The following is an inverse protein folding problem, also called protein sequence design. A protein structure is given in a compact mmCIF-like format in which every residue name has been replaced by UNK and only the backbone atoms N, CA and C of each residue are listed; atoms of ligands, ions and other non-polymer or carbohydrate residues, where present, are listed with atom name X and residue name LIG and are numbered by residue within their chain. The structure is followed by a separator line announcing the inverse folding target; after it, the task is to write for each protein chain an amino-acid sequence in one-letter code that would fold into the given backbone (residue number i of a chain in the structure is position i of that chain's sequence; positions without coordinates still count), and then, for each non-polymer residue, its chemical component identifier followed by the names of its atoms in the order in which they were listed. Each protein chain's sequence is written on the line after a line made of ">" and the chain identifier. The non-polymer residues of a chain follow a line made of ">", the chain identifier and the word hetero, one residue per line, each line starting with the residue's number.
data_IF_065468511823
#
_entry.id   IF_065468511823
#
_cell.length_a   1.000
_cell.length_b   1.000
_cell.length_c   1.000
_cell.angle_alpha   90.00
_cell.angle_beta   90.00
_cell.angle_gamma   90.00
#
_symmetry.space_group_name_H-M   'P 1'
#
loop_
_entity.id
_entity.type
_entity.pdbx_description
1 polymer ?
#
# COMPACT_ATOMS: atom_id res chain seq x y z
N UNK A 1 19.30 -9.63 12.04
CA UNK A 1 19.10 -10.54 11.10
C UNK A 1 18.48 -10.00 9.71
N UNK A 2 18.42 -11.10 9.04
CA UNK A 2 18.54 -9.70 7.66
C UNK A 2 16.88 -9.66 7.30
N UNK A 3 16.90 -9.10 6.95
CA UNK A 3 15.67 -8.19 6.48
C UNK A 3 15.07 -7.84 4.78
N UNK A 4 16.66 -8.63 3.83
CA UNK A 4 16.47 -8.59 2.26
C UNK A 4 17.78 -8.88 1.94
N UNK A 5 17.96 -9.02 0.65
CA UNK A 5 18.95 -9.68 -0.11
C UNK A 5 20.30 -8.90 0.36
N UNK A 6 19.94 -7.48 0.87
CA UNK A 6 21.48 -6.70 1.33
C UNK A 6 21.54 -6.88 2.62
N UNK A 7 21.10 -8.18 3.45
CA UNK A 7 21.29 -8.60 4.87
C UNK A 7 20.30 -7.08 5.48
N UNK A 8 20.76 -6.90 6.75
CA UNK A 8 20.12 -6.46 7.38
C UNK A 8 20.57 -5.68 8.64
N UNK A 9 20.77 -4.58 9.36
CA UNK A 9 21.35 -3.77 10.20
C UNK A 9 19.91 -3.84 11.30
N UNK A 10 20.29 -3.68 12.50
CA UNK A 10 19.74 -3.42 13.45
C UNK A 10 19.14 -2.03 13.61
N UNK A 11 18.11 -1.61 14.12
CA UNK A 11 17.19 -0.47 14.17
C UNK A 11 18.55 0.46 14.69
N UNK A 12 18.34 0.41 15.65
CA UNK A 12 19.75 0.94 16.72
C UNK A 12 20.84 1.30 15.95
N UNK A 13 21.29 0.97 14.87
CA UNK A 13 22.29 1.37 13.98
C UNK A 13 22.18 2.59 13.20
N UNK A 14 20.78 2.75 13.04
CA UNK A 14 20.55 4.15 12.20
C UNK A 14 20.27 5.71 13.77
N UNK A 15 20.87 5.79 13.93
CA UNK A 15 20.42 6.58 15.39
C UNK A 15 20.08 8.05 15.02
N UNK A 16 20.09 8.48 13.66
CA UNK A 16 19.62 9.89 13.18
C UNK A 16 18.17 9.96 12.04
N UNK A 17 17.81 8.31 12.36
CA UNK A 17 16.24 8.46 12.19
C UNK A 17 15.26 7.58 13.09
N UNK A 18 15.69 7.80 14.83
CA UNK A 18 14.97 6.58 15.38
C UNK A 18 13.84 7.58 15.50
N UNK A 19 13.58 9.23 15.29
CA UNK A 19 12.45 9.34 15.79
C UNK A 19 11.26 9.59 14.50
N UNK A 20 12.03 9.21 12.60
CA UNK A 20 11.50 8.76 11.54
C UNK A 20 10.65 7.56 11.75
N UNK A 21 11.57 6.77 12.58
CA UNK A 21 10.77 5.26 13.12
C UNK A 21 9.89 4.93 14.37
N UNK A 22 10.17 5.89 14.86
CA UNK A 22 8.94 6.33 16.20
C UNK A 22 7.94 6.77 15.39
N UNK A 23 7.92 7.90 14.33
CA UNK A 23 6.66 8.13 13.78
C UNK A 23 5.88 7.13 12.68
N UNK A 24 6.78 6.45 12.03
CA UNK A 24 6.22 5.19 11.43
C UNK A 24 5.79 4.34 12.00
N UNK A 25 6.56 3.61 12.92
CA UNK A 25 5.73 2.58 13.96
C UNK A 25 4.45 3.16 14.81
N UNK A 26 4.32 4.57 15.28
CA UNK A 26 2.48 4.90 15.32
C UNK A 26 1.76 4.91 14.31
N UNK A 27 2.05 5.01 13.06
CA UNK A 27 0.81 5.03 12.20
C UNK A 27 0.83 3.36 11.87
N UNK A 28 1.51 2.63 11.51
CA UNK A 28 1.85 1.37 11.01
C UNK A 28 1.91 0.37 12.31
N UNK A 29 2.13 0.18 13.38
CA UNK A 29 1.72 -0.61 14.84
C UNK A 29 3.44 -1.36 14.81
N UNK A 30 4.28 -1.24 13.54
CA UNK A 30 5.65 -1.34 13.79
C UNK A 30 6.46 -0.69 12.42
N UNK A 31 7.88 -1.33 12.51
CA UNK A 31 8.55 -0.65 11.77
C UNK A 31 8.69 -1.32 10.26
N UNK A 32 8.18 -0.92 9.20
CA UNK A 32 9.04 -2.03 8.20
C UNK A 32 10.28 -1.89 7.94
N UNK A 33 10.22 -3.02 7.47
CA UNK A 33 11.67 -3.38 6.67
C UNK A 33 12.23 -2.95 5.65
N UNK A 34 11.13 -2.48 4.57
CA UNK A 34 11.66 -1.07 3.89
C UNK A 34 12.33 -0.26 4.22
N UNK A 35 11.26 0.43 5.25
CA UNK A 35 12.40 1.45 5.57
C UNK A 35 13.43 1.38 6.26
N UNK A 36 13.59 0.52 7.21
CA UNK A 36 15.29 0.15 7.32
C UNK A 36 15.97 -0.26 6.15
N UNK A 37 15.52 -0.83 4.98
CA UNK A 37 16.60 -0.95 3.74
C UNK A 37 16.78 0.90 3.04
N UNK A 38 15.88 1.40 3.21
CA UNK A 38 15.73 2.66 2.80
C UNK A 38 16.57 3.00 3.78
N UNK A 39 16.64 3.84 5.08
CA UNK A 39 17.68 3.85 5.94
C UNK A 39 19.17 3.62 5.53
N UNK A 40 19.60 2.94 4.95
CA UNK A 40 21.08 2.88 4.09
C UNK A 40 21.26 4.11 3.61
N UNK A 41 20.66 4.81 3.11
CA UNK A 41 20.34 6.04 2.27
C UNK A 41 19.67 7.30 3.00
N UNK A 42 20.32 7.99 4.07
CA UNK A 42 19.16 8.72 4.60
C UNK A 42 18.67 9.73 3.90
N UNK A 43 19.05 9.86 2.63
CA UNK A 43 18.57 11.35 1.93
C UNK A 43 17.52 10.83 0.94
N UNK A 44 17.30 9.55 0.37
CA UNK A 44 16.26 8.71 0.14
C UNK A 44 15.37 8.23 0.95
N UNK A 45 15.70 7.72 2.29
CA UNK A 45 14.62 7.52 3.01
C UNK A 45 14.15 9.11 3.33
N UNK A 46 14.51 9.96 3.58
CA UNK A 46 13.61 11.49 4.21
C UNK A 46 12.77 11.87 2.90
N UNK A 47 13.65 11.77 1.65
CA UNK A 47 12.62 12.23 0.40
C UNK A 47 11.26 11.28 0.37
N UNK A 48 11.65 9.61 0.38
CA UNK A 48 10.15 8.84 0.24
C UNK A 48 9.36 9.39 1.37
N UNK A 49 9.78 9.65 2.52
CA UNK A 49 8.95 9.92 4.11
C UNK A 49 8.21 10.68 3.86
N UNK A 50 8.98 11.54 3.09
CA UNK A 50 7.92 13.34 2.80
C UNK A 50 7.04 12.96 2.16
N UNK A 51 7.35 12.75 0.88
CA UNK A 51 6.66 11.61 -0.60
C UNK A 51 5.20 10.79 -0.33
N UNK A 52 5.39 10.26 1.06
CA UNK A 52 4.57 9.27 1.07
C UNK A 52 3.98 9.73 2.11
N UNK A 53 4.45 10.45 3.17
CA UNK A 53 3.51 11.67 4.06
C UNK A 53 2.35 12.58 3.41
N UNK A 54 2.98 13.12 2.52
CA UNK A 54 2.08 13.95 1.39
C UNK A 54 0.69 13.10 0.95
N UNK A 55 1.13 12.16 0.33
CA UNK A 55 0.31 11.29 -0.17
C UNK A 55 -0.62 10.41 0.83
N UNK A 56 0.03 10.27 2.21
CA UNK A 56 -1.54 9.69 2.74
C UNK A 56 -2.15 10.93 4.16
N UNK A 57 -1.99 11.87 3.84
CA UNK A 57 -1.88 13.29 4.29
C UNK A 57 -3.03 14.20 3.69
N UNK A 58 -3.42 13.18 2.26
CA UNK A 58 -4.57 13.57 1.39
C UNK A 58 -5.62 14.19 1.69
N UNK A 59 -6.24 15.52 1.31
CA UNK A 59 -7.23 16.44 1.93
C UNK A 59 -8.68 16.37 1.30
N UNK A 60 -8.33 14.93 0.07
CA UNK A 60 -9.30 14.68 -0.84
C UNK A 60 -9.79 13.36 -0.96
N UNK A 61 -8.97 12.38 -0.45
CA UNK A 61 -9.14 10.93 0.12
C UNK A 61 -9.52 11.04 1.44
N UNK A 62 -10.33 9.57 1.43
CA UNK A 62 -10.08 8.75 2.94
C UNK A 62 -9.40 7.89 3.27
N UNK A 63 -8.96 7.94 4.36
CA UNK A 63 -7.66 7.03 4.43
C UNK A 63 -7.74 5.20 3.80
N UNK A 64 -9.40 4.68 4.67
CA UNK A 64 -9.69 3.39 3.72
C UNK A 64 -9.35 3.43 2.50
N UNK A 65 -9.83 4.28 1.22
CA UNK A 65 -9.78 4.32 0.42
C UNK A 65 -8.28 4.02 -0.20
N UNK A 66 -7.43 5.14 0.49
CA UNK A 66 -6.25 5.47 -0.08
C UNK A 66 -5.50 3.90 0.10
N UNK A 67 -5.70 3.13 1.36
CA UNK A 67 -4.98 1.75 1.45
C UNK A 67 -5.96 0.40 0.45
N UNK A 68 -7.24 0.76 0.19
CA UNK A 68 -7.81 -0.07 -0.55
C UNK A 68 -7.00 -0.04 -2.49
N UNK A 69 -6.79 1.67 -2.81
CA UNK A 69 -6.41 1.74 -3.61
C UNK A 69 -4.46 0.97 -3.86
N UNK A 70 -4.47 1.41 -3.03
CA UNK A 70 -2.49 0.82 -2.36
C UNK A 70 -2.39 -0.78 -2.33
N UNK A 71 -3.39 -1.39 -2.07
CA UNK A 71 -3.76 -2.82 -1.83
C UNK A 71 -4.30 -3.22 -3.75
N UNK A 72 -4.63 -3.17 -3.96
CA UNK A 72 -5.58 -3.45 -5.84
C UNK A 72 -3.99 -2.90 -6.43
N UNK A 73 -3.20 -2.04 -6.73
CA UNK A 73 -1.84 -1.57 -6.95
C UNK A 73 -0.92 -2.99 -6.65
N UNK A 74 -1.12 -2.91 -5.61
CA UNK A 74 -0.19 -4.41 -4.92
C UNK A 74 -0.23 -5.69 -5.28
N UNK A 75 -1.61 -6.29 -5.24
CA UNK A 75 -2.65 -6.79 -5.63
C UNK A 75 -1.66 -7.08 -7.18
N UNK A 76 -2.24 -6.01 -8.36
CA UNK A 76 -2.01 -6.36 -9.46
C UNK A 76 -0.72 -6.30 -10.42
N UNK A 77 0.00 -5.81 -9.03
CA UNK A 77 2.05 -5.99 -9.92
C UNK A 77 2.11 -7.33 -9.08
N UNK A 78 1.94 -8.23 -8.35
CA UNK A 78 2.01 -9.42 -7.64
C UNK A 78 2.98 -9.21 -6.14
N UNK A 79 3.18 -7.83 -5.86
CA UNK A 79 3.91 -7.79 -4.82
C UNK A 79 3.69 -8.82 -3.39
N UNK A 80 3.75 -9.39 -2.88
CA UNK A 80 3.31 -10.09 -1.66
C UNK A 80 3.79 -9.66 -0.24
N UNK A 81 4.58 -8.90 -0.13
CA UNK A 81 5.21 -7.84 0.42
C UNK A 81 4.09 -6.73 1.00
N UNK A 82 4.16 -6.61 -0.30
CA UNK A 82 3.10 -5.18 -0.77
C UNK A 82 1.73 -5.54 -0.45
N UNK A 83 1.59 -6.61 -0.35
CA UNK A 83 -0.66 -6.75 -0.44
C UNK A 83 -0.48 -7.32 1.15
N UNK A 84 0.29 -7.82 2.27
CA UNK A 84 -0.12 -7.91 3.12
C UNK A 84 0.10 -6.82 4.26
N UNK A 85 1.15 -5.73 4.02
CA UNK A 85 1.02 -4.45 4.70
C UNK A 85 -0.38 -3.51 3.95
N UNK A 86 -0.31 -3.42 3.16
CA UNK A 86 -1.35 -2.67 2.56
C UNK A 86 -2.89 -3.75 2.83
N UNK A 87 -3.14 -4.88 2.79
CA UNK A 87 -4.34 -5.21 3.31
C UNK A 87 -4.12 -5.11 5.04
N UNK A 88 -3.18 -5.35 6.01
CA UNK A 88 -3.04 -4.82 7.29
C UNK A 88 -3.56 -3.37 7.57
N UNK A 89 -3.13 -2.90 6.66
CA UNK A 89 -2.99 -0.98 6.35
C UNK A 89 -4.44 -0.61 6.46
N UNK A 90 -5.42 -1.15 5.53
CA UNK A 90 -6.93 -1.15 5.39
C UNK A 90 -7.67 -1.51 6.44
N UNK A 91 -7.35 -2.40 7.24
CA UNK A 91 -7.57 -3.14 8.29
C UNK A 91 -7.70 -1.50 9.33
N UNK A 92 -6.26 -1.17 9.44
CA UNK A 92 -5.85 -0.59 10.39
C UNK A 92 -6.82 1.09 9.67
N UNK A 93 -7.06 1.07 8.70
CA UNK A 93 -8.02 1.97 8.43
C UNK A 93 -9.15 2.55 8.80
N UNK A 94 -9.96 1.20 9.53
CA UNK A 94 -11.20 0.50 9.59
C UNK A 94 -11.86 0.12 8.92
N UNK A 95 -11.54 -0.34 7.40
CA UNK A 95 -11.64 -1.28 6.54
C UNK A 95 -12.17 -2.35 7.14
N UNK A 96 -13.51 -2.99 6.90
CA UNK A 96 -13.75 -4.44 7.32
C UNK A 96 -12.48 -5.71 6.62
N UNK A 97 -12.52 -6.41 7.85
CA UNK A 97 -11.58 -7.73 6.55
C UNK A 97 -12.66 -8.61 5.59
N UNK A 98 -13.95 -8.62 5.82
CA UNK A 98 -14.48 -9.21 4.45
C UNK A 98 -14.99 -8.16 3.48
N UNK A 99 -14.75 -7.06 3.75
CA UNK A 99 -14.62 -6.24 2.21
C UNK A 99 -13.08 -6.13 1.85
N UNK A 100 -11.84 -6.23 2.38
CA UNK A 100 -10.93 -6.50 1.90
C UNK A 100 -10.60 -7.84 2.03
N UNK A 101 -11.61 -9.04 1.88
CA UNK A 101 -11.15 -10.28 1.37
C UNK A 101 -11.64 -10.37 0.01
N UNK A 102 -12.99 -9.76 -0.26
CA UNK A 102 -13.51 -9.49 -1.39
C UNK A 102 -12.80 -8.47 -2.57
N UNK A 103 -12.18 -7.80 -2.15
CA UNK A 103 -11.06 -7.12 -3.59
C UNK A 103 -11.06 -7.33 -4.71
N UNK A 104 -10.75 -8.39 -4.87
CA UNK A 104 -10.54 -9.56 -5.97
C UNK A 104 -11.78 -9.18 -6.54
N UNK A 105 -12.69 -9.15 -6.12
CA UNK A 105 -14.61 -9.34 -6.43
C UNK A 105 -15.07 -8.24 -6.60
N UNK A 106 -14.43 -7.05 -6.41
CA UNK A 106 -14.90 -5.63 -5.59
C UNK A 106 -16.34 -5.42 -6.92
N UNK A 107 -16.23 -5.69 -8.02
CA UNK A 107 -17.02 -5.81 -8.86
C UNK A 107 -18.68 -6.07 -8.89
N UNK A 108 -18.54 -7.42 -7.78
CA UNK A 108 -19.84 -8.33 -7.82
C UNK A 108 -19.73 -7.98 -6.50
N UNK A 109 -19.16 -7.90 -5.25
CA UNK A 109 -19.00 -7.34 -4.30
C UNK A 109 -20.17 -6.25 -3.47
N UNK A 110 -21.18 -6.69 -2.95
CA UNK A 110 -22.01 -5.16 -1.98
C UNK A 110 -21.48 -4.13 -1.21
N UNK A 111 -20.00 -4.81 -1.00
CA UNK A 111 -19.23 -3.86 0.20
C UNK A 111 -18.65 -2.95 -0.77
N UNK A 112 -18.55 -2.65 -2.40
CA UNK A 112 -18.03 -1.31 -2.59
C UNK A 112 -18.85 -0.46 -2.78
N UNK A 113 -18.88 0.48 -3.02
CA UNK A 113 -19.69 1.73 -4.00
C UNK A 113 -19.36 1.86 -4.94
N UNK A 114 -20.19 2.61 -5.84
CA UNK A 114 -19.53 3.15 -7.14
C UNK A 114 -18.13 4.32 -7.55
N UNK A 115 -18.16 4.99 -6.37
CA UNK A 115 -16.69 5.57 -6.46
C UNK A 115 -15.57 4.70 -6.46
N UNK A 116 -15.60 3.43 -4.97
CA UNK A 116 -14.69 3.17 -4.99
C UNK A 116 -14.09 2.07 -5.70
N UNK A 117 -15.28 1.61 -6.50
CA UNK A 117 -15.11 0.78 -8.27
C UNK A 117 -14.29 0.99 -9.25
N UNK A 118 -14.90 2.29 -9.48
CA UNK A 118 -14.10 3.39 -10.21
C UNK A 118 -12.57 3.72 -9.88
N UNK A 119 -12.12 3.66 -8.66
CA UNK A 119 -10.98 4.12 -8.43
C UNK A 119 -10.27 2.94 -8.37
N UNK A 120 -10.74 1.80 -7.93
CA UNK A 120 -10.13 -0.02 -8.05
C UNK A 120 -9.97 -0.10 -9.95
N UNK A 121 -10.66 0.01 -10.59
CA UNK A 121 -10.35 -0.12 -11.93
C UNK A 121 -9.50 0.44 -12.84
N UNK A 122 -9.42 1.74 -11.63
CA UNK A 122 -7.49 2.66 -12.56
C UNK A 122 -6.50 1.79 -11.83
N UNK A 123 -6.97 1.40 -10.01
CA UNK A 123 -5.74 0.99 -9.34
C UNK A 123 -4.69 -0.39 -10.32
N UNK A 124 -6.13 -1.37 -10.11
CA UNK A 124 -5.55 -2.79 -10.48
C UNK A 124 -5.35 -2.51 -12.27
N UNK A 125 -6.20 -1.81 -13.20
CA UNK A 125 -5.31 -1.87 -14.28
C UNK A 125 -3.78 -0.86 -14.36
N UNK A 126 -3.06 -0.07 -13.73
CA UNK A 126 -2.65 0.97 -13.39
C UNK A 126 -1.22 0.07 -12.78
N UNK A 127 -1.52 -0.68 -11.94
CA UNK A 127 -0.51 -1.57 -11.25
C UNK A 127 -0.03 -2.15 -11.97
N UNK A 128 -0.52 -2.94 -13.05
CA UNK A 128 -0.15 -4.26 -13.97
C UNK A 128 1.54 -3.52 -14.61
N UNK A 129 2.50 -4.52 -15.19
CA UNK A 129 3.30 -4.11 -16.30
C UNK A 129 3.16 -5.21 -17.22
N UNK A 130 3.31 -4.19 -19.04
CA UNK A 130 2.92 -2.97 -18.94
C UNK A 130 1.70 -2.52 -18.27
N UNK A 131 1.34 -1.25 -17.94
CA UNK A 131 0.29 -0.18 -17.25
C UNK A 131 -0.70 -0.44 -18.58
N UNK A 132 -2.03 -1.09 -18.01
CA UNK A 132 -3.50 -1.06 -18.78
C UNK A 132 -4.32 0.11 -18.46
N UNK A 133 -4.05 1.05 -17.78
CA UNK A 133 -4.78 2.47 -17.70
C UNK A 133 -5.38 2.85 -19.22
N UNK A 134 -6.78 3.08 -19.10
CA UNK A 134 -7.20 3.75 -19.82
C UNK A 134 -8.16 5.21 -20.19
N UNK A 135 -8.28 5.82 -20.80
CA UNK A 135 -8.83 7.16 -21.10
C UNK A 135 -10.27 6.91 -20.44
N UNK A 136 -10.74 5.46 -20.60
CA UNK A 136 -12.30 5.38 -20.11
C UNK A 136 -12.49 5.36 -18.38
N UNK A 137 -11.06 4.79 -17.64
CA UNK A 137 -10.87 5.08 -16.34
C UNK A 137 -10.78 6.27 -15.88
N UNK A 138 -10.41 7.30 -16.54
CA UNK A 138 -10.34 8.79 -16.00
C UNK A 138 -12.04 9.13 -16.01
N UNK A 139 -12.96 9.13 -17.25
CA UNK A 139 -13.86 9.50 -17.58
C UNK A 139 -15.06 8.75 -16.26
N UNK A 140 -14.81 7.53 -15.83
CA UNK A 140 -15.55 6.85 -15.04
C UNK A 140 -15.19 8.13 -13.67
N UNK A 141 -13.77 8.01 -13.06
CA UNK A 141 -13.58 8.53 -11.90
C UNK A 141 -14.22 10.09 -12.10
N UNK A 142 -13.88 10.82 -13.22
CA UNK A 142 -14.45 12.18 -13.23
C UNK A 142 -15.77 12.17 -12.87
N UNK A 143 -17.31 11.39 -12.63
CA UNK A 143 -18.39 11.17 -12.46
C UNK A 143 -18.30 11.10 -10.49
N UNK A 144 -17.28 10.75 -10.08
CA UNK A 144 -17.26 10.43 -8.25
C UNK A 144 -16.35 11.44 -7.45
N UNK A 145 -15.35 11.85 -8.68
CA UNK A 145 -14.09 12.30 -7.98
C UNK A 145 -13.64 13.83 -8.79
N UNK A 146 -13.52 15.08 -7.81
CA UNK A 146 -12.34 16.09 -8.51
C UNK A 146 -11.30 15.98 -8.96
N UNK A 147 -10.57 16.58 -9.91
CA UNK A 147 -9.43 16.27 -10.88
C UNK A 147 -8.25 16.61 -9.44
N UNK A 148 -8.29 17.20 -8.06
CA UNK A 148 -7.57 16.58 -7.39
C UNK A 148 -7.25 15.48 -6.53
N UNK A 149 -8.60 15.08 -6.52
CA UNK A 149 -8.82 13.64 -5.80
C UNK A 149 -8.63 12.46 -6.67
N UNK A 150 -8.88 12.74 -8.17
CA UNK A 150 -8.24 12.12 -9.29
C UNK A 150 -6.53 11.84 -9.53
N UNK A 151 -5.83 12.96 -9.31
CA UNK A 151 -4.47 13.17 -8.81
C UNK A 151 -3.89 12.40 -7.66
N UNK A 152 -4.07 12.54 -6.63
CA UNK A 152 -4.29 12.04 -5.18
C UNK A 152 -4.23 10.07 -5.75
N UNK A 153 -5.42 9.46 -6.42
CA UNK A 153 -5.57 8.00 -6.58
C UNK A 153 -4.21 7.88 -7.66
N UNK A 154 -3.85 8.55 -8.14
CA UNK A 154 -2.76 8.11 -9.37
C UNK A 154 -1.60 8.11 -8.48
N UNK A 155 -1.08 9.25 -7.70
CA UNK A 155 -0.11 9.45 -6.24
C UNK A 155 -0.02 8.31 -5.56
N UNK A 156 -1.14 7.72 -4.86
CA UNK A 156 -1.38 6.32 -4.43
C UNK A 156 -0.69 5.15 -5.63
N UNK A 157 -1.33 5.28 -6.20
CA UNK A 157 -0.95 3.85 -7.57
C UNK A 157 0.91 4.09 -7.50
N UNK A 158 1.11 5.46 -8.15
CA UNK A 158 2.52 5.08 -8.15
C UNK A 158 3.11 5.41 -6.92
N UNK A 159 2.91 5.49 -5.51
CA UNK A 159 3.84 5.96 -4.53
C UNK A 159 3.97 3.77 -4.51
N UNK A 160 2.90 3.10 -4.34
CA UNK A 160 2.69 1.85 -4.26
C UNK A 160 3.38 0.70 -6.06
N UNK A 161 3.52 1.74 -7.27
CA UNK A 161 4.40 1.33 -7.90
C UNK A 161 6.44 1.63 -7.37
N UNK A 162 6.44 2.32 -7.20
CA UNK A 162 8.07 1.98 -6.21
C UNK A 162 7.74 1.23 -5.18
N UNK A 163 7.14 0.95 -4.26
CA UNK A 163 7.11 -0.12 -3.03
C UNK A 163 6.95 -1.14 -3.79
N UNK A 164 6.23 -1.43 -4.57
CA UNK A 164 6.37 -2.78 -4.98
C UNK A 164 7.10 -3.18 -5.36
N UNK A 165 7.94 -2.22 -6.84
CA UNK A 165 9.26 -2.80 -6.98
C UNK A 165 10.60 -2.74 -6.53
N UNK A 166 9.95 -1.71 -4.94
CA UNK A 166 11.37 -1.79 -4.10
C UNK A 166 11.63 -3.02 -3.57
N UNK A 167 10.42 -3.42 -2.76
CA UNK A 167 10.53 -4.82 -1.32
C UNK A 167 10.72 -5.91 -2.56
N UNK A 168 9.91 -6.34 -3.71
CA UNK A 168 10.24 -7.70 -4.40
C UNK A 168 11.38 -7.56 -5.07
N UNK A 169 12.19 -6.40 -5.46
CA UNK A 169 13.80 -6.50 -6.26
C UNK A 169 14.85 -6.56 -5.09
N UNK A 170 14.27 -5.91 -3.79
CA UNK A 170 15.14 -6.23 -2.61
C UNK A 170 14.73 -7.55 -1.72
N UNK A 171 13.83 -8.37 -1.98
CA UNK A 171 12.99 -10.06 -1.25
C UNK A 171 13.10 -9.64 -0.21
N UNK A 172 12.23 -7.85 0.41
CA UNK A 172 11.70 -8.16 1.92
C UNK A 172 11.30 -8.80 2.28
N UNK A 173 12.34 -9.33 3.36
CA UNK A 173 11.01 -10.66 4.40
C UNK A 173 9.77 -9.61 5.16
N UNK A 174 8.97 -10.17 5.35
CA UNK A 174 7.55 -9.89 5.92
C UNK A 174 7.50 -9.93 7.28
N UNK A 175 7.39 -8.53 7.69
CA UNK A 175 6.95 -8.83 9.46
C UNK A 175 5.91 -9.50 9.85
N UNK A 176 5.93 -10.09 11.39
CA UNK A 176 5.31 -10.97 11.47
C UNK A 176 3.66 -10.37 11.62
N UNK A 177 3.33 -9.08 12.11
CA UNK A 177 2.57 -8.24 12.14
C UNK A 177 1.01 -8.09 11.21
N UNK A 178 1.76 -7.84 9.57
CA UNK A 178 1.11 -7.95 8.28
C UNK A 178 0.90 -9.43 8.45
N UNK A 179 1.85 -10.47 8.47
CA UNK A 179 1.65 -12.01 8.22
C UNK A 179 0.65 -12.34 8.89
N UNK A 180 0.95 -11.93 10.45
CA UNK A 180 -0.57 -12.87 11.44
C UNK A 180 -1.81 -11.95 10.76
N UNK A 181 -1.87 -11.13 10.22
CA UNK A 181 -3.37 -10.59 9.90
C UNK A 181 -3.79 -11.03 8.88
N UNK A 182 -3.25 -11.34 7.62
CA UNK A 182 -3.50 -11.86 6.59
C UNK A 182 -3.64 -13.47 6.78
N UNK A 183 -2.93 -14.27 7.61
CA UNK A 183 -3.64 -15.96 7.95
C UNK A 183 -4.41 -15.72 8.96
N UNK A 184 -4.94 -15.13 9.80
CA UNK A 184 -5.61 -15.22 11.00
C UNK A 184 -7.51 -14.77 10.46
N UNK A 185 -6.78 -12.89 9.72
CA UNK A 185 -8.28 -12.22 9.44
C UNK A 185 -8.67 -12.81 7.97
N UNK A 186 -7.73 -12.65 7.55
CA UNK A 186 -7.97 -12.97 5.39
C UNK A 186 -8.19 -14.26 4.67
N UNK A 187 -7.34 -15.17 5.44
CA UNK A 187 -7.19 -16.25 4.68
C UNK A 187 -8.23 -17.41 5.10
N UNK A 188 -9.15 -17.58 6.40
CA UNK A 188 -10.36 -17.86 6.86
C UNK A 188 -11.51 -17.32 5.16
N UNK A 189 -11.35 -16.52 4.59
CA UNK A 189 -12.06 -15.40 4.04
C UNK A 189 -11.93 -16.01 2.27
N UNK A 190 -10.98 -16.72 2.40
CA UNK A 190 -10.72 -17.03 1.22
C UNK A 190 -8.97 -16.15 0.12
N UNK A 191 -8.54 -15.97 1.36
CA UNK A 191 -7.65 -14.95 0.78
C UNK A 191 -6.36 -16.30 0.56
N UNK A 192 -5.20 -16.65 -0.20
CA UNK A 192 -4.55 -17.75 -0.46
C UNK A 192 -3.10 -17.16 -0.99
N UNK A 193 -1.84 -17.63 0.20
CA UNK A 193 -0.51 -16.37 0.33
C UNK A 193 0.02 -16.95 -1.09
#
# INVERSE_FOLDING_TARGET
>A
MSYSHLGGEPRESFKDLQDTFNMIESFMGYLPNSHLSMAKNPNLNEGFSALAGTIFGSKHLDMDLINLIALASSLSSGCKYCQAHTSHGANRAGVNPEKIAEILKYKESNHFSLSERAALDLAFSAGVTPNASKKEHFVELQNHFSDEAIIDIVAVIALFGFLNRWNDTLGSKLEDVPKEFVEKELKPLGWNN
#
